data_IF_468409106721
#
_entry.id   IF_468409106721
#
_cell.length_a   1.000
_cell.length_b   1.000
_cell.length_c   1.000
_cell.angle_alpha   90.00
_cell.angle_beta   90.00
_cell.angle_gamma   90.00
#
_symmetry.space_group_name_H-M   'P 1'
#
loop_
_entity.id
_entity.type
_entity.pdbx_description
1 polymer ?
#
# COMPACT_ATOMS: atom_id res chain seq x y z
N UNK A 1 6.16 -40.69 38.96
CA UNK A 1 7.06 -40.09 40.06
C UNK A 1 8.46 -39.93 39.40
N UNK A 2 9.00 -40.32 38.20
CA UNK A 2 10.26 -39.71 37.74
C UNK A 2 10.33 -38.71 36.75
N UNK A 3 9.42 -38.53 35.92
CA UNK A 3 8.68 -37.57 35.12
C UNK A 3 8.85 -36.38 35.85
N UNK A 4 8.18 -36.21 36.61
CA UNK A 4 7.57 -34.81 37.36
C UNK A 4 8.75 -34.73 38.45
N UNK A 5 9.86 -35.44 38.53
CA UNK A 5 11.19 -34.73 39.28
C UNK A 5 12.03 -34.34 38.29
N UNK A 6 11.82 -34.58 36.97
CA UNK A 6 12.65 -34.55 35.64
C UNK A 6 12.26 -33.13 35.59
N UNK A 7 10.94 -32.58 35.09
CA UNK A 7 10.54 -31.72 34.91
C UNK A 7 10.48 -30.26 35.50
N UNK A 8 11.15 -30.71 37.22
CA UNK A 8 11.13 -29.58 38.22
C UNK A 8 12.52 -29.68 38.43
N UNK A 9 13.71 -30.51 37.74
CA UNK A 9 14.86 -30.06 38.02
C UNK A 9 15.36 -29.31 36.59
N UNK A 10 14.03 -29.56 35.50
CA UNK A 10 14.42 -28.68 34.55
C UNK A 10 14.25 -27.06 34.97
N UNK A 11 12.78 -27.01 35.34
CA UNK A 11 12.81 -25.66 36.34
C UNK A 11 13.72 -24.92 36.91
N UNK A 12 13.84 -25.80 37.56
CA UNK A 12 14.75 -25.28 38.48
C UNK A 12 16.25 -24.86 38.26
N UNK A 13 17.02 -25.75 36.69
CA UNK A 13 17.58 -24.54 35.98
C UNK A 13 17.38 -23.83 35.06
N UNK A 14 16.44 -23.54 34.49
CA UNK A 14 16.05 -22.35 34.07
C UNK A 14 16.14 -21.11 34.86
N UNK A 15 15.34 -21.42 36.08
CA UNK A 15 15.38 -20.39 37.23
C UNK A 15 16.63 -20.01 36.99
N UNK A 16 17.68 -20.73 37.73
CA UNK A 16 19.14 -20.56 38.22
C UNK A 16 20.16 -19.83 36.74
N UNK A 17 19.79 -20.54 35.66
CA UNK A 17 19.76 -19.64 34.41
C UNK A 17 19.54 -18.48 34.25
N UNK A 18 18.23 -18.22 34.55
CA UNK A 18 17.74 -16.61 34.42
C UNK A 18 18.29 -15.68 35.44
N UNK A 19 17.88 -16.49 36.63
CA UNK A 19 19.16 -15.86 37.58
C UNK A 19 20.52 -15.38 37.55
N UNK A 20 21.09 -16.21 36.67
CA UNK A 20 22.62 -16.43 36.53
C UNK A 20 22.80 -15.05 35.28
N UNK A 21 21.52 -15.22 34.65
CA UNK A 21 21.61 -13.79 33.81
C UNK A 21 20.95 -12.57 34.21
N UNK A 22 20.69 -12.45 34.84
CA UNK A 22 20.04 -11.25 35.78
C UNK A 22 21.06 -10.68 36.53
N UNK A 23 22.13 -11.61 37.44
CA UNK A 23 23.32 -11.36 37.99
C UNK A 23 24.69 -10.95 36.53
N UNK A 24 24.30 -11.54 35.77
CA UNK A 24 25.15 -11.11 35.10
C UNK A 24 24.68 -9.62 34.33
N UNK A 25 23.37 -9.47 33.99
CA UNK A 25 22.62 -7.99 33.91
C UNK A 25 23.53 -6.99 34.72
N UNK A 26 23.43 -7.09 36.09
CA UNK A 26 23.87 -6.54 37.01
C UNK A 26 25.44 -6.46 37.39
N UNK A 27 25.94 -7.42 36.52
CA UNK A 27 27.99 -7.07 36.48
C UNK A 27 28.37 -6.62 35.95
N UNK A 28 28.12 -5.63 34.71
CA UNK A 28 28.48 -4.68 33.61
C UNK A 28 28.12 -3.58 34.00
N UNK A 29 29.27 -2.76 34.33
CA UNK A 29 29.09 -1.34 35.11
C UNK A 29 30.04 -0.28 34.32
N UNK A 30 29.29 0.28 32.92
CA UNK A 30 30.36 1.04 32.32
C UNK A 30 30.99 2.29 33.04
N UNK A 31 31.64 2.58 33.23
CA UNK A 31 32.76 3.63 33.97
C UNK A 31 32.47 4.87 32.93
N UNK A 32 32.63 6.26 33.54
CA UNK A 32 32.18 7.60 32.21
C UNK A 32 33.60 7.42 31.64
N UNK A 33 33.71 7.59 30.25
CA UNK A 33 34.54 7.77 29.43
C UNK A 33 35.31 6.70 28.76
N UNK A 34 34.97 5.68 29.25
CA UNK A 34 35.76 4.05 28.97
C UNK A 34 35.47 4.36 27.49
N UNK A 35 33.66 4.19 27.11
CA UNK A 35 34.11 3.95 25.35
C UNK A 35 34.58 4.81 24.80
N UNK A 36 34.63 6.56 25.23
CA UNK A 36 35.13 7.13 24.38
C UNK A 36 37.05 6.81 24.18
N UNK A 37 37.91 5.77 25.52
CA UNK A 37 38.90 5.69 25.48
C UNK A 37 39.09 4.74 24.62
N UNK A 38 38.15 3.51 24.32
CA UNK A 38 38.05 2.40 23.67
C UNK A 38 37.89 2.59 22.29
N UNK A 39 37.34 3.74 22.09
CA UNK A 39 36.62 3.96 20.65
C UNK A 39 38.35 4.87 20.01
N UNK A 40 38.88 5.45 20.67
CA UNK A 40 40.41 6.15 20.49
C UNK A 40 41.51 5.02 20.40
N UNK A 41 41.46 4.13 21.05
CA UNK A 41 42.58 3.17 21.05
C UNK A 41 42.59 2.50 19.72
N UNK A 42 40.97 2.13 19.22
CA UNK A 42 40.89 1.76 18.08
C UNK A 42 41.38 2.50 16.65
N UNK A 43 41.04 3.45 17.09
CA UNK A 43 41.08 4.14 15.90
C UNK A 43 42.56 5.04 15.29
N UNK A 44 43.01 5.09 17.01
CA UNK A 44 44.64 5.44 16.88
C UNK A 44 46.04 4.58 17.24
N UNK A 45 45.58 3.32 17.87
CA UNK A 45 46.31 2.28 17.70
C UNK A 45 45.94 1.05 17.52
N UNK A 46 45.00 0.98 16.69
CA UNK A 46 44.41 -0.67 15.56
C UNK A 46 44.59 -1.76 16.40
N UNK A 47 44.06 -1.27 17.97
CA UNK A 47 43.70 -2.20 18.84
C UNK A 47 42.25 -2.46 18.75
N UNK A 48 41.81 -3.83 18.13
CA UNK A 48 40.35 -4.26 17.81
C UNK A 48 40.12 -5.21 19.00
N UNK A 49 40.96 -5.67 19.93
CA UNK A 49 40.45 -6.85 21.10
C UNK A 49 39.51 -6.00 22.25
N UNK A 50 39.41 -4.42 21.98
CA UNK A 50 38.64 -4.08 23.38
C UNK A 50 37.11 -3.62 22.70
N UNK A 51 37.70 -3.59 21.59
CA UNK A 51 36.40 -2.63 20.70
C UNK A 51 35.40 -4.06 20.24
N UNK A 52 36.09 -5.52 20.29
CA UNK A 52 35.32 -6.62 20.01
C UNK A 52 35.05 -6.90 21.16
N UNK A 53 35.22 -7.20 22.47
CA UNK A 53 34.46 -7.24 23.31
C UNK A 53 33.46 -6.43 24.15
N UNK A 54 33.81 -4.82 23.86
CA UNK A 54 32.93 -3.71 23.82
C UNK A 54 31.50 -4.25 22.68
N UNK A 55 31.71 -4.50 21.48
CA UNK A 55 30.63 -4.87 20.25
C UNK A 55 29.70 -6.38 21.01
N UNK A 56 30.33 -7.49 21.40
CA UNK A 56 29.72 -8.50 21.88
C UNK A 56 28.76 -8.63 23.26
N UNK A 57 29.40 -6.94 24.17
CA UNK A 57 29.02 -6.99 25.23
C UNK A 57 27.33 -6.47 25.06
N UNK A 58 27.32 -5.28 23.62
CA UNK A 58 26.49 -4.62 23.64
C UNK A 58 25.56 -5.31 22.88
N UNK A 59 25.94 -6.47 22.38
CA UNK A 59 25.11 -7.42 21.44
C UNK A 59 24.18 -8.48 22.39
N UNK A 60 25.04 -9.31 23.03
CA UNK A 60 24.48 -10.18 23.76
C UNK A 60 23.87 -9.50 25.38
N UNK A 61 23.44 -8.68 25.76
CA UNK A 61 23.34 -8.39 26.87
C UNK A 61 22.28 -6.67 26.80
N UNK A 62 21.06 -7.24 27.65
CA UNK A 62 20.63 -5.98 27.63
C UNK A 62 20.65 -5.18 28.39
N UNK A 63 21.06 -4.14 27.99
CA UNK A 63 21.60 -2.62 28.85
C UNK A 63 20.58 -2.62 30.16
N UNK A 64 21.21 -2.46 31.46
CA UNK A 64 20.41 -1.57 32.35
C UNK A 64 20.48 0.23 31.86
N UNK A 65 19.36 0.82 32.99
CA UNK A 65 19.24 2.31 31.82
C UNK A 65 20.03 2.91 32.56
N UNK A 66 20.85 2.80 33.59
CA UNK A 66 22.13 3.67 33.85
C UNK A 66 23.17 3.46 32.75
N UNK A 67 23.74 2.06 32.02
CA UNK A 67 24.46 1.81 31.38
C UNK A 67 24.12 2.61 30.18
N UNK A 68 22.82 2.34 29.55
CA UNK A 68 22.73 3.02 28.75
C UNK A 68 22.65 4.77 28.85
N UNK A 69 22.12 5.36 30.03
CA UNK A 69 22.85 6.42 30.30
C UNK A 69 24.28 6.95 29.50
N UNK A 70 25.23 6.04 30.28
CA UNK A 70 26.61 6.35 30.25
C UNK A 70 26.56 5.99 28.78
N UNK A 71 26.96 4.91 28.41
CA UNK A 71 26.97 4.62 26.94
C UNK A 71 27.02 6.07 25.80
N UNK A 72 25.56 6.83 25.55
CA UNK A 72 25.30 7.22 24.88
C UNK A 72 25.46 8.69 25.56
N UNK A 73 25.72 8.77 26.69
CA UNK A 73 26.51 9.91 27.02
C UNK A 73 27.86 10.67 26.52
N UNK A 74 28.29 9.39 26.69
CA UNK A 74 29.76 8.99 26.01
C UNK A 74 30.13 9.46 24.28
N UNK A 75 29.28 8.38 23.39
CA UNK A 75 28.98 8.19 22.06
C UNK A 75 28.36 9.49 21.91
N UNK A 76 27.96 10.54 22.89
CA UNK A 76 27.38 12.17 22.32
C UNK A 76 28.85 13.14 22.27
N UNK A 77 29.38 12.06 22.67
CA UNK A 77 30.58 13.45 23.15
C UNK A 77 31.92 12.83 21.92
N UNK A 78 31.39 11.47 21.72
CA UNK A 78 32.47 11.71 20.17
C UNK A 78 31.61 11.08 18.93
N UNK A 79 30.67 11.57 18.56
CA UNK A 79 29.84 11.56 17.30
C UNK A 79 30.90 11.83 15.82
N UNK A 80 31.85 12.42 16.01
CA UNK A 80 32.91 12.69 15.30
C UNK A 80 33.57 11.98 15.11
N UNK A 81 34.21 11.00 15.95
CA UNK A 81 34.88 9.83 16.07
C UNK A 81 34.09 8.48 15.24
N UNK A 82 32.65 8.92 14.96
CA UNK A 82 32.02 7.32 14.51
C UNK A 82 31.77 7.28 12.72
N UNK A 83 33.08 7.26 12.45
CA UNK A 83 33.47 7.25 11.29
C UNK A 83 33.43 6.59 9.93
N UNK A 84 33.40 5.90 9.36
CA UNK A 84 32.94 4.81 7.99
C UNK A 84 34.29 3.47 8.88
N UNK A 85 34.59 3.52 9.45
CA UNK A 85 35.68 2.37 10.14
C UNK A 85 34.75 1.68 11.44
N UNK A 86 33.96 2.36 11.84
CA UNK A 86 33.73 2.39 13.25
C UNK A 86 31.59 2.03 13.05
N UNK A 87 31.58 1.61 11.57
CA UNK A 87 30.11 0.95 11.32
C UNK A 87 29.82 -0.45 11.53
N UNK A 88 30.19 -1.13 12.36
CA UNK A 88 30.06 -2.40 13.11
C UNK A 88 29.15 -2.10 14.43
N UNK A 89 29.78 -0.67 15.05
CA UNK A 89 29.34 -0.36 16.42
C UNK A 89 27.97 0.35 16.37
N UNK A 90 28.26 1.24 14.85
CA UNK A 90 27.09 2.25 14.57
C UNK A 90 26.00 0.96 14.59
N UNK A 91 25.71 -0.52 14.25
CA UNK A 91 25.42 -0.85 14.17
C UNK A 91 24.20 -2.27 15.14
N UNK A 92 25.02 -2.16 16.07
CA UNK A 92 25.18 -2.52 17.31
C UNK A 92 24.12 -1.54 18.05
N UNK A 93 24.79 -0.28 17.66
CA UNK A 93 23.80 0.66 18.57
C UNK A 93 22.70 1.14 18.31
N UNK A 94 21.92 1.04 16.27
CA UNK A 94 20.84 1.07 16.10
C UNK A 94 20.03 -0.56 16.67
N UNK A 95 20.83 -1.34 16.69
CA UNK A 95 19.86 -2.83 17.16
C UNK A 95 19.40 -2.61 18.84
N UNK A 96 19.63 -1.80 19.77
CA UNK A 96 19.49 -1.64 21.23
C UNK A 96 17.86 -1.10 21.03
N UNK A 97 17.26 -2.31 21.90
CA UNK A 97 16.13 -1.46 22.14
C UNK A 97 16.17 -0.19 23.18
N UNK A 98 15.74 0.53 22.57
CA UNK A 98 15.31 1.93 22.90
C UNK A 98 14.01 2.86 23.63
N UNK A 99 13.18 2.64 22.66
CA UNK A 99 11.64 2.90 22.21
C UNK A 99 10.73 2.25 23.52
N UNK A 100 11.14 0.80 24.19
CA UNK A 100 10.18 1.19 25.12
C UNK A 100 11.18 1.49 26.68
N UNK A 101 12.15 2.42 26.51
CA UNK A 101 12.57 2.93 28.06
C UNK A 101 11.96 3.99 28.26
N UNK A 102 12.46 4.88 29.19
CA UNK A 102 12.28 5.87 29.99
C UNK A 102 12.31 6.87 29.21
N UNK A 103 11.27 7.85 29.21
CA UNK A 103 11.68 9.58 28.22
C UNK A 103 12.87 10.15 28.42
N UNK A 104 13.43 10.28 29.33
CA UNK A 104 15.03 11.22 29.56
C UNK A 104 16.10 9.68 28.58
N UNK A 105 15.71 8.91 28.40
CA UNK A 105 16.86 7.73 28.08
C UNK A 105 16.69 8.02 26.24
N UNK A 106 15.33 8.24 26.03
CA UNK A 106 14.64 8.39 24.54
C UNK A 106 15.09 9.56 24.10
N UNK A 107 15.17 10.93 24.82
CA UNK A 107 15.83 11.95 24.66
C UNK A 107 17.20 11.82 23.97
N UNK A 108 17.80 10.96 24.97
CA UNK A 108 19.43 11.48 25.03
C UNK A 108 19.65 10.29 23.47
N UNK A 109 19.13 9.15 23.53
CA UNK A 109 19.26 8.23 22.20
C UNK A 109 18.82 8.79 20.89
N UNK A 110 17.62 10.32 21.21
CA UNK A 110 16.78 10.77 19.41
C UNK A 110 17.97 11.53 19.22
N UNK A 111 18.95 12.24 20.62
CA UNK A 111 19.73 13.68 20.19
C UNK A 111 21.11 12.54 19.49
N UNK A 112 21.40 11.62 19.91
CA UNK A 112 22.52 11.06 19.59
C UNK A 112 22.06 10.65 17.98
N UNK A 113 21.08 10.17 17.78
CA UNK A 113 20.79 9.82 16.21
C UNK A 113 21.03 11.34 15.38
N UNK A 114 20.58 12.44 16.09
CA UNK A 114 20.66 13.23 15.35
C UNK A 114 21.68 13.95 14.54
N UNK A 115 22.36 14.14 15.61
CA UNK A 115 24.07 14.35 15.95
C UNK A 115 24.64 13.29 14.73
N UNK A 116 24.52 12.33 14.87
CA UNK A 116 25.53 11.20 13.90
C UNK A 116 24.65 11.23 12.66
N UNK A 117 23.45 11.20 12.17
CA UNK A 117 22.91 11.42 10.93
C UNK A 117 23.56 12.96 10.58
N UNK A 118 23.26 14.25 11.23
CA UNK A 118 23.92 15.70 10.73
C UNK A 118 25.58 15.12 10.71
N UNK A 119 26.50 14.85 11.30
CA UNK A 119 27.87 14.53 11.24
C UNK A 119 28.21 13.59 10.27
N UNK A 120 27.71 11.88 10.18
CA UNK A 120 28.08 10.87 9.45
C UNK A 120 26.64 11.16 8.46
N UNK A 121 26.96 11.76 7.21
CA UNK A 121 25.40 11.19 6.18
C UNK A 121 25.60 9.70 5.73
N UNK A 122 26.50 8.85 5.74
CA UNK A 122 26.65 7.83 5.08
C UNK A 122 25.77 6.47 6.19
N UNK A 123 25.82 6.88 7.00
CA UNK A 123 25.17 6.08 8.56
C UNK A 123 23.66 6.57 8.62
N UNK A 124 23.19 7.33 7.90
CA UNK A 124 21.33 8.20 7.50
C UNK A 124 20.97 6.41 7.06
N UNK A 125 21.00 5.63 5.80
CA UNK A 125 20.67 4.95 5.73
C UNK A 125 20.41 3.45 6.47
N UNK A 126 21.22 3.38 7.48
CA UNK A 126 21.25 2.31 8.31
C UNK A 126 20.29 2.52 9.67
N UNK A 127 20.79 3.88 9.52
CA UNK A 127 20.12 4.58 11.15
C UNK A 127 18.04 4.72 10.79
N UNK A 128 17.83 5.29 9.06
CA UNK A 128 16.35 5.00 9.01
C UNK A 128 16.02 3.41 8.96
N UNK A 129 17.10 2.59 8.26
CA UNK A 129 16.49 1.36 8.16
C UNK A 129 15.87 0.88 10.05
N UNK A 130 16.56 0.88 10.77
CA UNK A 130 17.07 0.55 11.65
C UNK A 130 15.06 0.95 12.23
N UNK A 131 15.17 2.50 12.26
CA UNK A 131 14.02 2.90 12.79
C UNK A 131 12.68 2.22 11.87
N UNK A 132 12.81 1.73 10.37
CA UNK A 132 11.59 2.01 9.73
C UNK A 132 10.72 0.30 10.08
N UNK A 133 12.23 -0.76 10.59
CA UNK A 133 12.23 -1.76 10.87
C UNK A 133 11.40 -2.34 12.28
N UNK A 134 11.17 -1.02 13.62
CA UNK A 134 10.96 -0.71 14.04
C UNK A 134 8.91 -0.78 13.72
N UNK A 135 8.41 -0.54 13.11
CA UNK A 135 7.27 -0.35 12.78
C UNK A 135 6.32 -1.82 12.40
N UNK A 136 7.65 -2.30 11.78
CA UNK A 136 7.33 -4.45 12.29
C UNK A 136 7.33 -4.79 13.50
N UNK A 137 5.73 -4.60 14.23
CA UNK A 137 5.82 -4.91 15.60
C UNK A 137 4.96 -6.47 15.23
N UNK A 138 5.03 -7.74 16.26
CA UNK A 138 4.59 -8.92 16.55
C UNK A 138 3.58 -9.06 17.43
N UNK A 139 2.61 -9.54 17.54
CA UNK A 139 1.23 -9.03 18.35
C UNK A 139 -0.03 -9.22 17.98
N UNK A 140 -1.26 -9.32 19.00
CA UNK A 140 -2.78 -9.64 18.96
C UNK A 140 -3.03 -8.78 17.90
N UNK A 141 -3.89 -9.03 16.44
CA UNK A 141 -4.80 -7.91 15.95
C UNK A 141 -5.30 -7.01 16.70
N UNK A 142 -5.53 -6.06 16.42
CA UNK A 142 -6.58 -4.59 17.50
C UNK A 142 -8.19 -4.48 16.61
N UNK A 143 -9.01 -4.07 17.34
CA UNK A 143 -10.30 -3.93 16.48
C UNK A 143 -10.08 -2.45 16.16
N UNK A 144 -9.67 -1.16 17.07
CA UNK A 144 -10.02 0.03 16.40
C UNK A 144 -9.21 0.93 16.96
N UNK A 145 -8.29 0.49 18.05
CA UNK A 145 -6.86 1.11 18.45
C UNK A 145 -5.68 0.03 18.69
N UNK A 146 -4.47 0.44 18.22
CA UNK A 146 -3.18 -0.31 18.87
C UNK A 146 -3.48 -0.09 20.88
N UNK A 147 -2.67 -1.03 21.28
CA UNK A 147 -2.45 -1.11 22.66
C UNK A 147 -1.40 0.61 22.51
N UNK A 148 -1.65 1.13 23.81
CA UNK A 148 -1.39 2.10 24.59
C UNK A 148 0.27 2.05 24.38
N UNK A 149 0.82 1.00 25.00
CA UNK A 149 2.07 1.23 25.66
C UNK A 149 2.61 0.69 23.85
N UNK A 150 2.42 0.30 22.79
CA UNK A 150 2.74 0.06 21.20
C UNK A 150 2.61 1.29 20.67
N UNK A 151 1.34 2.10 21.06
CA UNK A 151 1.48 3.59 20.55
C UNK A 151 2.78 4.49 21.19
N UNK A 152 2.95 4.51 22.69
CA UNK A 152 3.85 5.01 23.04
C UNK A 152 5.42 4.66 22.24
N UNK A 153 5.59 3.95 21.94
CA UNK A 153 6.87 3.14 21.18
C UNK A 153 7.18 3.93 19.94
N UNK A 154 6.05 3.61 19.38
CA UNK A 154 5.56 4.17 17.79
C UNK A 154 5.96 5.85 17.68
N UNK A 155 4.82 6.41 19.41
CA UNK A 155 5.14 7.91 19.03
C UNK A 155 6.98 8.33 19.30
N UNK A 156 7.53 7.67 20.07
CA UNK A 156 8.90 8.10 20.18
C UNK A 156 9.57 7.99 19.09
N UNK A 157 9.30 6.98 17.98
CA UNK A 157 10.14 6.19 16.77
C UNK A 157 9.61 7.36 15.59
N UNK A 158 8.49 7.69 15.58
CA UNK A 158 7.62 9.03 14.60
C UNK A 158 8.90 9.94 14.81
N UNK A 159 8.90 10.77 16.36
CA UNK A 159 9.42 12.29 16.99
C UNK A 159 10.91 11.89 16.20
N UNK A 160 11.64 11.05 16.24
CA UNK A 160 13.08 10.92 15.85
C UNK A 160 13.20 10.96 14.01
N UNK A 161 11.91 10.20 13.66
CA UNK A 161 12.16 10.34 12.40
C UNK A 161 11.63 11.91 11.39
N UNK A 162 10.52 12.57 12.37
CA UNK A 162 10.09 13.93 12.42
C UNK A 162 11.65 14.66 11.96
N UNK A 163 12.12 14.47 13.10
CA UNK A 163 13.62 15.34 13.88
C UNK A 163 14.64 15.16 12.72
N UNK A 164 14.54 13.81 12.36
CA UNK A 164 16.05 13.67 11.06
C UNK A 164 15.33 14.19 9.97
N UNK A 165 14.19 13.88 9.57
CA UNK A 165 14.13 14.68 8.20
C UNK A 165 13.76 15.98 7.95
N UNK A 166 13.48 17.07 9.30
CA UNK A 166 13.26 18.48 9.78
C UNK A 166 14.57 18.79 9.62
N UNK A 167 16.19 17.70 10.20
CA UNK A 167 17.46 18.50 10.24
C UNK A 167 18.00 18.24 8.91
N UNK A 168 17.63 17.30 7.88
CA UNK A 168 17.90 17.25 6.82
C UNK A 168 17.13 16.24 5.98
N UNK A 169 15.91 17.39 5.04
CA UNK A 169 15.17 17.19 4.03
C UNK A 169 15.50 16.40 2.76
N UNK A 170 16.71 16.43 2.16
CA UNK A 170 17.74 14.93 1.09
C UNK A 170 17.20 13.67 1.99
N UNK A 171 16.89 13.34 3.14
CA UNK A 171 16.72 12.24 3.45
C UNK A 171 15.51 11.84 3.47
N UNK A 172 14.59 12.32 2.76
CA UNK A 172 13.15 11.95 2.33
C UNK A 172 13.23 10.96 1.13
N UNK A 173 13.63 10.79 0.42
CA UNK A 173 14.10 10.17 -0.46
C UNK A 173 14.21 8.56 -0.24
N UNK A 174 15.63 8.46 0.57
CA UNK A 174 15.91 7.23 1.26
C UNK A 174 14.99 6.82 2.36
N UNK A 175 14.22 7.31 3.16
CA UNK A 175 13.20 7.30 3.94
C UNK A 175 12.40 6.37 2.84
N UNK A 176 11.68 6.83 2.28
CA UNK A 176 11.08 6.17 1.59
C UNK A 176 11.25 4.86 0.28
N UNK A 177 12.69 5.04 0.15
CA UNK A 177 13.50 3.79 -0.45
C UNK A 177 13.51 2.70 0.69
N UNK A 178 13.77 2.77 1.98
CA UNK A 178 13.61 2.10 3.30
C UNK A 178 12.80 1.48 3.41
N UNK A 179 11.16 2.44 2.74
CA UNK A 179 10.05 2.03 3.55
C UNK A 179 9.70 1.06 2.49
N UNK A 180 9.73 1.48 1.45
CA UNK A 180 9.69 0.13 -0.15
C UNK A 180 10.37 -1.25 0.24
N UNK A 181 11.57 -1.24 0.63
CA UNK A 181 12.43 -2.79 0.98
C UNK A 181 12.23 -2.89 2.40
N UNK A 182 11.73 -2.30 3.50
CA UNK A 182 10.93 -2.93 4.95
C UNK A 182 9.43 -3.86 4.95
N UNK A 183 9.16 -3.31 4.00
CA UNK A 183 7.61 -3.69 3.65
C UNK A 183 7.38 -4.82 3.81
N UNK A 184 6.61 -5.30 4.92
CA UNK A 184 6.36 -6.42 5.03
C UNK A 184 5.77 -7.83 3.79
N UNK A 185 6.22 -8.81 3.89
CA UNK A 185 6.02 -9.70 3.37
C UNK A 185 4.37 -10.17 2.93
N UNK A 186 3.65 -10.18 2.18
CA UNK A 186 2.43 -10.16 2.44
C UNK A 186 1.51 -11.38 3.02
N UNK A 187 2.71 -12.14 3.26
CA UNK A 187 1.63 -14.07 4.44
C UNK A 187 2.51 -13.80 5.95
N UNK A 188 3.68 -12.25 6.01
CA UNK A 188 4.10 -12.33 6.79
C UNK A 188 3.27 -12.47 8.33
N UNK A 189 1.83 -12.34 8.32
CA UNK A 189 1.00 -12.05 9.21
C UNK A 189 -0.52 -10.70 9.58
N UNK A 190 -1.77 -11.22 9.53
CA UNK A 190 -2.23 -9.75 9.67
C UNK A 190 -1.71 -8.51 10.40
N UNK A 191 -1.39 -9.23 11.81
CA UNK A 191 -1.03 -7.89 12.83
C UNK A 191 0.67 -7.39 12.22
N UNK A 192 1.48 -7.79 11.43
CA UNK A 192 2.63 -7.24 11.31
C UNK A 192 2.24 -6.54 9.68
N UNK A 193 1.18 -6.74 8.59
CA UNK A 193 1.14 -5.65 7.77
C UNK A 193 0.45 -4.43 8.18
N UNK A 194 -0.87 -4.56 8.90
CA UNK A 194 -1.55 -3.70 9.66
C UNK A 194 -0.78 -2.69 10.55
N UNK A 195 -0.13 -3.11 11.74
CA UNK A 195 0.97 -2.12 12.37
C UNK A 195 1.65 -1.33 10.79
N UNK A 196 2.44 -2.14 10.11
CA UNK A 196 3.03 -1.32 9.09
C UNK A 196 2.32 -0.09 8.43
N UNK A 197 1.29 -0.73 7.80
CA UNK A 197 0.03 0.51 7.16
C UNK A 197 0.02 1.30 8.46
N UNK A 198 -0.47 0.98 9.50
CA UNK A 198 -0.64 1.73 10.41
C UNK A 198 0.39 3.21 10.83
N UNK A 199 1.23 2.74 10.71
CA UNK A 199 2.87 3.76 11.28
C UNK A 199 2.86 4.25 9.69
N UNK A 200 2.84 3.65 8.59
CA UNK A 200 3.18 4.59 7.44
C UNK A 200 1.64 5.76 7.46
N UNK A 201 0.60 5.61 7.79
CA UNK A 201 -0.50 6.39 7.74
C UNK A 201 -0.08 7.43 8.68
N UNK A 202 0.60 7.31 10.20
CA UNK A 202 0.91 8.31 10.85
C UNK A 202 1.98 9.04 10.39
N UNK A 203 3.16 8.38 8.92
CA UNK A 203 4.19 9.27 8.76
C UNK A 203 3.62 9.96 7.80
N UNK A 204 1.93 9.91 6.76
CA UNK A 204 2.05 11.22 6.15
C UNK A 204 1.44 11.68 6.84
N UNK A 205 0.85 11.99 8.36
CA UNK A 205 0.31 13.17 9.10
C UNK A 205 1.44 14.18 9.41
N UNK A 206 2.49 13.86 9.31
CA UNK A 206 3.71 15.08 9.85
C UNK A 206 4.48 14.86 8.74
N UNK A 207 4.45 14.34 7.49
CA UNK A 207 5.39 14.32 6.25
C UNK A 207 4.36 14.70 5.12
N UNK A 208 3.91 15.65 4.88
CA UNK A 208 2.78 16.10 4.08
C UNK A 208 3.71 16.11 2.68
N UNK A 209 4.82 16.30 2.19
CA UNK A 209 5.30 15.52 1.14
C UNK A 209 5.66 14.42 0.65
N UNK A 210 5.46 13.71 1.17
CA UNK A 210 5.73 12.25 0.93
C UNK A 210 4.01 11.44 1.23
N UNK A 211 3.31 11.83 1.50
CA UNK A 211 1.95 11.32 2.17
C UNK A 211 1.52 10.83 -0.37
N UNK A 212 1.73 10.94 -1.21
CA UNK A 212 1.43 10.77 -2.46
C UNK A 212 2.48 9.51 -2.45
N UNK A 213 3.86 9.21 -2.12
CA UNK A 213 4.54 8.49 -2.19
C UNK A 213 4.38 7.18 -1.05
N UNK A 214 3.80 7.44 0.20
CA UNK A 214 3.40 6.72 0.84
C UNK A 214 2.06 5.73 0.75
N UNK A 215 1.15 6.71 -0.45
CA UNK A 215 0.01 6.00 -0.09
C UNK A 215 0.11 5.23 -1.74
N UNK A 216 1.38 5.45 -2.66
CA UNK A 216 1.64 4.41 -3.31
C UNK A 216 2.13 3.23 -2.91
N UNK A 217 3.00 3.48 -1.91
CA UNK A 217 3.21 2.42 -1.33
C UNK A 217 2.19 0.78 -0.61
N UNK A 218 1.43 1.48 -0.34
CA UNK A 218 0.08 1.24 0.59
C UNK A 218 -0.53 0.26 -0.47
N UNK A 219 -0.89 0.94 -1.25
CA UNK A 219 -1.87 1.28 -2.34
C UNK A 219 -1.37 -0.30 -3.34
N UNK A 220 -0.14 0.04 -3.78
CA UNK A 220 0.72 -0.74 -4.34
C UNK A 220 0.87 -2.49 -3.68
N UNK A 221 1.15 -2.26 -2.01
CA UNK A 221 1.13 -3.94 -1.85
C UNK A 221 0.20 -4.28 -1.19
N UNK A 222 -1.29 -3.45 -1.12
CA UNK A 222 -2.81 -4.16 -1.67
C UNK A 222 -3.24 -4.65 -2.68
N UNK A 223 -2.42 -3.70 -4.26
CA UNK A 223 -2.79 -4.61 -5.31
C UNK A 223 -2.04 -5.73 -5.33
N UNK A 224 -1.05 -5.83 -4.77
CA UNK A 224 -0.19 -7.34 -4.45
C UNK A 224 -0.88 -8.40 -4.47
N UNK A 225 -1.27 -7.99 -2.39
CA UNK A 225 -2.39 -8.78 -2.24
C UNK A 225 -3.60 -9.64 -2.82
N UNK A 226 -3.96 -8.49 -3.03
CA UNK A 226 -5.50 -8.48 -4.06
C UNK A 226 -5.41 -9.76 -5.47
N UNK A 227 -3.84 -9.44 -6.34
CA UNK A 227 -4.00 -10.20 -7.32
C UNK A 227 -3.50 -11.74 -6.69
N UNK A 228 -2.62 -11.63 -6.23
CA UNK A 228 -2.62 -13.34 -5.60
C UNK A 228 -3.81 -13.60 -4.65
N UNK A 229 -4.82 -13.22 -4.13
CA UNK A 229 -6.13 -13.84 -3.98
C UNK A 229 -6.49 -14.01 -5.34
N UNK A 230 -6.93 -13.20 -5.72
CA UNK A 230 -7.55 -13.78 -7.10
C UNK A 230 -6.97 -14.99 -7.73
N UNK A 231 -5.82 -14.94 -8.01
CA UNK A 231 -4.71 -16.06 -8.88
C UNK A 231 -5.07 -17.33 -8.13
N UNK A 232 -5.38 -17.66 -6.62
CA UNK A 232 -5.60 -18.38 -5.87
C UNK A 232 -6.98 -18.94 -5.79
N UNK A 233 -7.63 -18.54 -6.06
CA UNK A 233 -9.35 -18.54 -6.68
C UNK A 233 -9.35 -19.26 -7.69
N UNK A 234 -8.75 -19.01 -9.05
CA UNK A 234 -9.01 -19.05 -10.28
C UNK A 234 -8.41 -20.76 -10.32
N UNK A 235 -6.86 -20.75 -9.61
CA UNK A 235 -6.50 -21.86 -9.38
C UNK A 235 -7.52 -23.37 -8.58
N UNK A 236 -8.04 -22.40 -7.44
CA UNK A 236 -9.21 -23.28 -6.27
C UNK A 236 -10.46 -23.78 -7.30
N UNK A 237 -11.09 -22.76 -8.18
CA UNK A 237 -11.54 -23.30 -9.20
C UNK A 237 -11.50 -24.05 -10.67
N UNK A 238 -10.68 -24.24 -10.84
CA UNK A 238 -10.45 -25.06 -12.05
C UNK A 238 -9.31 -26.61 -11.72
N UNK A 239 -8.71 -26.98 -10.40
CA UNK A 239 -8.73 -28.26 -9.71
C UNK A 239 -9.82 -28.91 -8.82
N UNK A 240 -10.88 -28.35 -8.22
CA UNK A 240 -12.27 -28.78 -7.46
C UNK A 240 -12.74 -29.12 -8.14
N UNK A 241 -12.55 -30.60 -8.35
CA UNK A 241 -13.80 -31.57 -8.44
C UNK A 241 -13.49 -33.16 -8.05
N UNK A 242 -12.17 -33.00 -7.49
CA UNK A 242 -11.87 -34.14 -6.26
C UNK A 242 -10.19 -33.57 -5.39
N UNK A 243 -10.67 -32.86 -4.37
CA UNK A 243 -9.84 -32.49 -3.53
C UNK A 243 -10.22 -31.84 -2.00
N UNK A 244 -10.06 -32.79 -1.08
CA UNK A 244 -10.31 -32.60 0.38
C UNK A 244 -9.79 -31.63 1.23
N UNK A 245 -10.88 -30.38 1.58
CA UNK A 245 -10.78 -29.46 1.81
C UNK A 245 -9.67 -29.34 2.96
N UNK A 246 -8.67 -29.05 3.01
CA UNK A 246 -8.30 -28.64 4.26
C UNK A 246 -7.70 -26.81 4.03
N UNK A 247 -8.88 -25.78 4.92
CA UNK A 247 -9.15 -25.67 5.48
C UNK A 247 -7.80 -24.30 6.25
N UNK A 248 -6.92 -23.92 4.50
CA UNK A 248 -6.28 -23.21 5.12
C UNK A 248 -6.78 -21.45 5.36
N UNK A 249 -6.97 -21.35 6.45
CA UNK A 249 -7.75 -20.20 7.04
C UNK A 249 -6.98 -19.26 5.80
N UNK A 250 -7.92 -17.89 5.24
CA UNK A 250 -7.47 -17.33 4.67
C UNK A 250 -7.00 -15.93 5.24
N UNK A 251 -6.06 -15.97 5.62
CA UNK A 251 -5.18 -14.88 6.56
C UNK A 251 -5.08 -13.90 5.49
N UNK A 252 -4.64 -14.04 4.17
CA UNK A 252 -4.40 -13.03 3.32
C UNK A 252 -5.28 -12.16 3.06
N UNK A 253 -6.63 -12.80 2.89
CA UNK A 253 -8.22 -12.13 2.96
C UNK A 253 -7.95 -10.95 3.98
N UNK A 254 -8.23 -11.47 4.86
CA UNK A 254 -8.26 -11.19 6.62
C UNK A 254 -7.00 -9.64 6.49
N UNK A 255 -6.61 -10.39 6.03
CA UNK A 255 -5.02 -9.00 6.40
C UNK A 255 -5.55 -7.86 4.98
N UNK A 256 -5.86 -8.37 3.63
CA UNK A 256 -6.28 -7.22 3.02
C UNK A 256 -7.68 -6.42 3.26
N UNK A 257 -8.33 -7.24 3.93
CA UNK A 257 -9.39 -6.37 4.59
C UNK A 257 -9.21 -5.40 5.63
N UNK A 258 -8.59 -5.73 6.95
CA UNK A 258 -7.72 -5.03 7.57
C UNK A 258 -6.96 -3.68 7.27
N UNK A 259 -6.12 -3.60 6.23
CA UNK A 259 -5.67 -2.72 5.85
C UNK A 259 -6.12 -1.95 4.83
N UNK A 260 -7.04 -2.24 4.22
CA UNK A 260 -8.29 -1.71 3.25
C UNK A 260 -9.31 -0.57 4.60
N UNK A 261 -9.72 -1.15 5.59
CA UNK A 261 -10.18 -0.63 6.62
C UNK A 261 -9.10 0.51 7.11
N UNK A 262 -8.19 0.58 7.33
CA UNK A 262 -7.29 1.76 7.71
C UNK A 262 -7.39 2.69 6.61
N UNK A 263 -7.13 2.37 5.42
CA UNK A 263 -7.19 3.13 4.38
C UNK A 263 -8.38 4.17 4.09
N UNK A 264 -9.46 3.29 4.27
CA UNK A 264 -10.69 4.32 4.54
C UNK A 264 -10.81 5.04 5.89
N UNK A 265 -10.47 4.33 6.88
CA UNK A 265 -10.11 5.16 7.80
C UNK A 265 -9.75 6.77 7.60
N UNK A 266 -8.50 6.41 7.08
CA UNK A 266 -7.53 7.45 7.08
C UNK A 266 -8.10 8.26 5.49
N UNK A 267 -8.83 8.02 4.30
CA UNK A 267 -9.48 9.01 3.71
C UNK A 267 -10.80 9.43 4.53
N UNK A 268 -11.45 9.18 5.30
CA UNK A 268 -12.48 9.74 5.69
C UNK A 268 -11.84 10.90 6.99
N UNK A 269 -11.14 10.71 7.83
CA UNK A 269 -10.25 11.89 8.42
C UNK A 269 -9.33 13.30 7.93
N UNK A 270 -8.86 12.84 6.63
CA UNK A 270 -8.29 13.79 5.64
C UNK A 270 -8.48 14.04 4.68
N UNK A 271 -9.96 13.87 4.73
CA UNK A 271 -10.76 13.97 2.88
C UNK A 271 -10.02 15.16 1.85
N UNK A 272 -9.53 16.22 2.57
CA UNK A 272 -9.37 17.57 1.79
C UNK A 272 -7.33 17.04 0.99
N UNK A 273 -6.86 16.60 2.33
CA UNK A 273 -5.85 16.43 1.69
C UNK A 273 -5.13 15.08 1.05
N UNK A 274 -6.24 14.13 1.15
CA UNK A 274 -5.81 12.68 0.91
C UNK A 274 -6.32 12.14 -0.33
N UNK A 275 -7.63 12.47 -0.68
CA UNK A 275 -8.37 12.25 -2.02
C UNK A 275 -8.28 12.23 -3.23
N UNK A 276 -7.25 13.63 -3.41
CA UNK A 276 -6.97 14.30 -4.60
C UNK A 276 -5.74 13.30 -4.71
N UNK A 277 -4.65 12.82 -3.76
CA UNK A 277 -3.68 11.99 -4.29
C UNK A 277 -3.97 10.60 -4.38
N UNK A 278 -5.30 10.12 -3.63
CA UNK A 278 -5.81 8.75 -3.98
C UNK A 278 -5.97 8.84 -4.96
N UNK A 279 -6.35 10.28 -6.12
CA UNK A 279 -7.15 9.69 -7.58
C UNK A 279 -5.67 9.51 -8.52
N UNK A 280 -4.65 10.07 -7.86
CA UNK A 280 -3.59 10.05 -8.62
C UNK A 280 -2.87 8.57 -8.27
N UNK A 281 -2.81 8.50 -7.04
CA UNK A 281 -2.15 6.83 -7.13
C UNK A 281 -3.47 5.81 -7.92
N UNK A 282 -4.75 6.17 -7.59
CA UNK A 282 -5.42 5.55 -8.91
C UNK A 282 -5.08 5.07 -10.32
N UNK A 283 -4.69 6.25 -10.80
CA UNK A 283 -4.43 6.30 -12.23
C UNK A 283 -2.71 5.89 -12.36
N UNK A 284 -2.06 5.84 -11.81
CA UNK A 284 -0.77 5.12 -11.45
C UNK A 284 -0.20 4.02 -11.31
N UNK A 285 -0.76 3.34 -10.43
CA UNK A 285 -0.96 1.82 -9.96
C UNK A 285 -2.13 0.93 -10.24
N UNK A 286 -3.90 1.30 -9.79
CA UNK A 286 -4.86 0.80 -10.00
C UNK A 286 -5.36 0.22 -11.67
N UNK A 287 -5.03 1.38 -12.33
CA UNK A 287 -6.20 1.61 -13.82
C UNK A 287 -4.75 0.82 -14.54
N UNK A 288 -3.50 0.65 -14.21
CA UNK A 288 -2.78 -0.09 -15.50
C UNK A 288 -2.92 -2.00 -14.53
N UNK A 289 -3.32 -2.11 -13.26
CA UNK A 289 -3.06 -3.29 -13.01
C UNK A 289 -4.27 -4.14 -13.89
N UNK A 290 -4.41 -4.98 -13.93
CA UNK A 290 -5.51 -5.95 -14.37
C UNK A 290 -5.81 -7.24 -13.57
N UNK A 291 -7.28 -7.46 -13.21
CA UNK A 291 -7.66 -8.60 -12.69
C UNK A 291 -8.05 -8.45 -11.01
N UNK A 292 -7.20 -7.46 -10.57
CA UNK A 292 -7.94 -6.84 -9.15
C UNK A 292 -9.50 -6.87 -8.64
N UNK A 293 -9.81 -7.59 -7.47
CA UNK A 293 -10.74 -7.57 -7.29
C UNK A 293 -11.39 -6.56 -6.51
N UNK A 294 -10.47 -6.37 -5.40
CA UNK A 294 -11.07 -5.60 -3.61
C UNK A 294 -10.53 -4.22 -3.98
N UNK A 295 -9.25 -3.84 -4.36
CA UNK A 295 -8.72 -2.48 -3.92
C UNK A 295 -9.29 -1.45 -5.08
N UNK A 296 -9.82 -1.85 -5.91
CA UNK A 296 -10.68 -0.88 -6.64
C UNK A 296 -11.92 -0.30 -5.73
N UNK A 297 -12.24 -1.15 -4.80
CA UNK A 297 -13.59 -0.36 -4.08
C UNK A 297 -13.45 0.71 -3.16
N UNK A 298 -11.18 0.82 -2.99
CA UNK A 298 -11.43 2.39 -2.57
C UNK A 298 -11.87 3.81 -3.06
N UNK A 299 -11.17 3.38 -4.48
CA UNK A 299 -11.39 4.50 -5.15
C UNK A 299 -13.13 4.64 -5.38
N UNK A 300 -13.88 3.58 -5.18
CA UNK A 300 -15.49 3.75 -5.04
C UNK A 300 -16.05 4.49 -4.59
N UNK A 301 -15.15 4.35 -2.24
CA UNK A 301 -15.42 5.60 -1.49
C UNK A 301 -15.50 6.96 -1.76
N UNK A 302 -13.94 6.88 -2.66
CA UNK A 302 -13.23 8.02 -3.04
C UNK A 302 -14.24 9.32 -3.15
N UNK A 303 -14.94 8.93 -4.75
CA UNK A 303 -15.77 9.11 -5.44
C UNK A 303 -16.87 9.95 -5.11
N UNK A 304 -17.75 8.50 -4.10
CA UNK A 304 -18.66 8.94 -3.31
C UNK A 304 -18.70 9.96 -2.41
N UNK A 305 -17.33 10.32 -1.70
CA UNK A 305 -17.64 11.42 -0.86
C UNK A 305 -17.02 12.53 -1.64
N UNK A 306 -16.15 12.86 -2.78
CA UNK A 306 -16.12 13.87 -3.30
C UNK A 306 -16.60 14.26 -4.58
N UNK A 307 -17.48 14.94 -5.36
CA UNK A 307 -18.01 15.13 -6.59
C UNK A 307 -16.92 15.96 -7.46
N UNK A 308 -15.85 16.50 -7.04
CA UNK A 308 -14.81 17.04 -7.51
C UNK A 308 -13.91 15.63 -7.92
N UNK A 309 -13.50 14.74 -6.81
CA UNK A 309 -12.84 13.56 -7.52
C UNK A 309 -13.70 12.80 -8.51
N UNK A 310 -14.72 13.10 -8.14
CA UNK A 310 -15.17 11.75 -9.32
C UNK A 310 -15.18 12.47 -11.08
N UNK A 311 -15.75 13.95 -10.93
CA UNK A 311 -15.59 14.24 -12.17
C UNK A 311 -14.30 14.50 -12.89
N UNK A 312 -13.31 14.80 -11.59
CA UNK A 312 -12.29 14.24 -12.62
C UNK A 312 -11.42 12.91 -13.29
N UNK A 313 -11.36 11.82 -12.17
CA UNK A 313 -11.44 10.21 -12.73
C UNK A 313 -12.38 9.91 -13.69
N UNK A 314 -13.54 9.98 -13.87
CA UNK A 314 -14.66 10.16 -15.45
C UNK A 314 -14.06 10.43 -16.18
N UNK A 315 -13.83 11.90 -16.15
CA UNK A 315 -12.97 12.51 -17.34
C UNK A 315 -11.83 12.37 -18.14
N UNK A 316 -10.50 11.50 -16.83
CA UNK A 316 -9.59 10.78 -17.27
C UNK A 316 -9.74 9.23 -17.69
N UNK A 317 -10.96 8.19 -16.94
CA UNK A 317 -10.88 7.47 -17.44
C UNK A 317 -11.70 7.40 -19.17
N UNK A 318 -12.22 8.59 -19.40
CA UNK A 318 -12.85 8.85 -20.48
C UNK A 318 -11.92 8.95 -21.66
N UNK A 319 -10.91 9.96 -21.74
CA UNK A 319 -9.64 10.37 -22.22
C UNK A 319 -9.04 9.03 -22.09
N UNK A 320 -8.81 8.40 -21.38
CA UNK A 320 -8.12 6.69 -21.72
C UNK A 320 -9.14 6.20 -22.38
N UNK A 321 -9.97 5.85 -22.41
CA UNK A 321 -10.72 4.72 -23.08
C UNK A 321 -10.75 5.26 -24.45
N UNK A 322 -11.25 6.44 -24.51
CA UNK A 322 -11.55 7.25 -26.12
C UNK A 322 -9.86 7.19 -26.87
N UNK A 323 -8.97 6.83 -26.11
CA UNK A 323 -7.87 7.04 -26.81
C UNK A 323 -7.19 8.39 -27.19
N UNK A 324 -7.67 9.28 -26.51
CA UNK A 324 -7.36 10.66 -26.63
C UNK A 324 -5.78 10.82 -26.58
N UNK A 325 -5.30 10.40 -25.56
CA UNK A 325 -3.66 10.94 -25.54
C UNK A 325 -2.88 9.38 -26.56
N UNK A 326 -3.07 8.63 -27.19
CA UNK A 326 -2.32 7.81 -27.70
C UNK A 326 -1.11 6.64 -26.98
N UNK A 327 -0.06 6.58 -27.52
CA UNK A 327 0.15 5.09 -28.46
C UNK A 327 1.05 4.18 -27.80
N UNK A 328 0.58 3.30 -27.44
CA UNK A 328 1.59 2.04 -26.91
C UNK A 328 1.13 0.59 -26.84
N UNK A 329 1.98 -0.42 -26.67
CA UNK A 329 2.07 -1.78 -27.14
C UNK A 329 0.48 -2.55 -26.24
N UNK A 330 0.10 -1.74 -24.69
CA UNK A 330 -0.58 -2.04 -23.94
C UNK A 330 -1.49 -0.64 -23.63
N UNK A 331 -1.97 0.24 -25.00
CA UNK A 331 -3.11 0.58 -24.37
C UNK A 331 -4.27 0.16 -25.18
N UNK A 332 -4.11 -1.03 -25.99
CA UNK A 332 -5.89 -1.78 -25.32
C UNK A 332 -6.04 -2.01 -24.57
N UNK A 333 -5.25 -2.71 -23.65
CA UNK A 333 -5.53 -3.58 -22.81
C UNK A 333 -6.16 -2.01 -21.36
N UNK A 334 -5.19 -1.34 -20.97
CA UNK A 334 -5.35 -0.08 -20.20
C UNK A 334 -6.91 0.58 -21.00
N UNK A 335 -7.19 1.24 -22.24
CA UNK A 335 -7.86 1.34 -22.96
C UNK A 335 -9.44 0.62 -22.35
N UNK A 336 -9.33 -1.02 -22.39
CA UNK A 336 -10.16 -1.70 -21.90
C UNK A 336 -10.67 -1.66 -20.63
N UNK A 337 -9.46 -1.41 -19.38
CA UNK A 337 -9.58 -1.70 -18.16
C UNK A 337 -10.35 -0.14 -17.58
N UNK A 338 -9.80 0.88 -18.61
CA UNK A 338 -10.23 2.34 -18.12
C UNK A 338 -11.81 2.29 -18.66
N UNK A 339 -12.66 1.70 -19.79
CA UNK A 339 -14.25 2.14 -20.20
C UNK A 339 -14.84 1.05 -19.31
N UNK A 340 -14.16 -0.57 -18.76
CA UNK A 340 -14.98 -1.12 -17.58
C UNK A 340 -14.96 -0.35 -16.17
N UNK A 341 -13.56 0.50 -15.75
CA UNK A 341 -14.01 1.12 -14.40
C UNK A 341 -14.87 2.37 -14.67
N UNK A 342 -14.81 2.89 -15.51
CA UNK A 342 -16.07 4.26 -16.16
C UNK A 342 -17.06 3.38 -16.02
N UNK A 343 -17.72 2.40 -16.91
CA UNK A 343 -18.90 2.00 -16.76
C UNK A 343 -19.58 1.63 -15.60
N UNK A 344 -18.27 0.60 -14.65
CA UNK A 344 -18.84 -0.07 -13.32
C UNK A 344 -18.90 1.20 -12.64
N UNK A 345 -17.92 2.18 -12.51
CA UNK A 345 -18.11 3.03 -11.44
C UNK A 345 -19.32 4.02 -11.36
N UNK A 346 -19.66 4.60 -12.83
CA UNK A 346 -21.27 5.36 -13.18
C UNK A 346 -22.65 4.08 -12.91
N UNK A 347 -22.14 2.90 -13.03
CA UNK A 347 -23.34 1.69 -12.69
C UNK A 347 -23.56 1.85 -11.15
N UNK A 348 -22.42 1.74 -10.63
CA UNK A 348 -22.23 1.11 -8.83
C UNK A 348 -22.37 2.63 -7.80
N UNK A 349 -21.84 4.00 -8.14
CA UNK A 349 -22.17 4.75 -7.34
C UNK A 349 -23.32 5.46 -7.20
N UNK A 350 -23.84 5.28 -6.53
CA UNK A 350 -25.12 5.77 -5.38
C UNK A 350 -25.42 7.53 -5.31
N UNK A 351 -24.33 8.32 -5.57
CA UNK A 351 -24.19 9.73 -5.23
C UNK A 351 -24.03 10.12 -6.67
N UNK A 352 -23.99 9.71 -7.88
CA UNK A 352 -23.53 10.41 -9.20
C UNK A 352 -25.15 10.50 -9.80
N UNK A 353 -25.40 12.02 -10.09
CA UNK A 353 -26.53 12.38 -10.81
C UNK A 353 -26.54 11.48 -11.96
N UNK A 354 -27.97 11.75 -12.24
CA UNK A 354 -28.29 10.61 -13.66
C UNK A 354 -28.27 11.60 -14.73
N UNK A 355 -28.21 13.22 -14.82
CA UNK A 355 -26.99 14.34 -15.70
C UNK A 355 -25.98 13.53 -16.05
N UNK A 356 -25.29 13.18 -15.29
CA UNK A 356 -23.34 12.75 -15.62
C UNK A 356 -23.64 11.16 -16.01
N UNK A 357 -24.60 10.23 -15.71
CA UNK A 357 -24.67 9.08 -16.68
C UNK A 357 -25.14 9.48 -17.83
N UNK A 358 -26.11 10.13 -17.99
CA UNK A 358 -26.73 10.63 -19.63
C UNK A 358 -25.53 11.28 -20.69
N UNK A 359 -25.01 12.00 -19.86
CA UNK A 359 -23.46 12.83 -20.50
C UNK A 359 -22.54 11.82 -20.83
N UNK A 360 -22.28 10.83 -19.88
CA UNK A 360 -21.40 9.38 -20.43
C UNK A 360 -21.73 8.73 -21.35
N UNK A 361 -22.74 8.41 -21.22
CA UNK A 361 -24.01 7.75 -22.33
C UNK A 361 -23.80 7.87 -23.60
N UNK A 362 -24.29 9.15 -23.36
CA UNK A 362 -24.19 10.17 -24.87
C UNK A 362 -22.91 10.16 -25.66
N UNK A 363 -21.83 10.61 -24.85
CA UNK A 363 -20.32 10.48 -25.38
C UNK A 363 -19.51 9.23 -25.64
N UNK A 364 -20.01 8.16 -25.31
CA UNK A 364 -19.57 6.89 -25.71
C UNK A 364 -20.46 6.56 -26.93
N UNK A 365 -21.42 6.54 -27.21
CA UNK A 365 -22.52 6.35 -28.01
C UNK A 365 -22.10 7.04 -29.10
N UNK A 366 -21.84 8.57 -29.26
CA UNK A 366 -21.37 9.43 -29.71
C UNK A 366 -19.92 8.99 -30.82
N UNK A 367 -19.26 8.76 -29.67
CA UNK A 367 -17.70 7.90 -30.25
C UNK A 367 -17.82 6.55 -30.99
N UNK A 368 -18.90 6.01 -30.08
CA UNK A 368 -19.32 4.40 -31.39
C UNK A 368 -19.67 4.99 -32.79
N UNK A 369 -20.59 5.42 -32.81
CA UNK A 369 -21.12 6.30 -34.15
C UNK A 369 -19.83 6.83 -34.83
N UNK A 370 -19.25 7.67 -34.44
CA UNK A 370 -17.79 8.42 -35.32
C UNK A 370 -17.41 6.81 -35.77
N UNK A 371 -16.76 6.31 -34.60
CA UNK A 371 -15.92 5.16 -34.99
C UNK A 371 -16.35 4.61 -36.25
N UNK A 372 -17.46 3.92 -36.58
CA UNK A 372 -18.24 2.97 -37.34
C UNK A 372 -18.28 3.79 -38.59
N UNK A 373 -18.81 5.16 -38.26
CA UNK A 373 -19.01 5.54 -39.71
C UNK A 373 -16.85 6.21 -40.86
N UNK A 374 -16.03 6.68 -39.81
CA UNK A 374 -14.67 6.40 -40.23
C UNK A 374 -14.44 5.02 -40.65
N UNK A 375 -14.74 4.12 -39.69
CA UNK A 375 -14.77 2.44 -40.73
C UNK A 375 -15.28 2.07 -41.84
N UNK A 376 -16.19 2.44 -41.94
CA UNK A 376 -17.11 1.72 -43.38
C UNK A 376 -16.17 2.62 -44.37
N UNK A 377 -15.58 3.59 -44.36
CA UNK A 377 -14.23 4.11 -45.45
C UNK A 377 -13.25 3.15 -45.91
N UNK A 378 -13.08 2.45 -44.44
CA UNK A 378 -11.92 1.64 -45.18
C UNK A 378 -11.89 -0.02 -45.29
N UNK A 379 -11.53 0.05 -46.52
CA UNK A 379 -11.29 -2.11 -46.75
C UNK A 379 -10.37 -2.65 -46.50
N UNK A 380 -10.15 -2.55 -44.92
CA UNK A 380 -9.29 -2.91 -43.95
C UNK A 380 -9.74 -4.22 -44.08
N UNK A 381 -8.80 -5.58 -44.35
CA UNK A 381 -9.28 -6.93 -43.50
C UNK A 381 -9.78 -6.69 -41.73
N UNK A 382 -10.49 -7.78 -41.92
CA UNK A 382 -11.57 -8.46 -40.51
C UNK A 382 -10.64 -8.72 -39.71
N UNK A 383 -9.93 -7.94 -38.70
CA UNK A 383 -9.15 -8.44 -37.53
C UNK A 383 -10.11 -8.17 -36.51
N UNK A 384 -10.06 -8.72 -35.39
CA UNK A 384 -11.33 -8.43 -34.32
C UNK A 384 -10.67 -8.10 -33.20
N UNK A 385 -9.20 -8.10 -33.01
CA UNK A 385 -8.33 -7.30 -32.60
C UNK A 385 -7.93 -5.88 -33.19
N UNK A 386 -8.08 -5.37 -33.59
CA UNK A 386 -7.99 -4.01 -34.37
C UNK A 386 -9.27 -3.21 -33.84
N UNK A 387 -10.35 -3.79 -33.47
CA UNK A 387 -11.80 -2.99 -32.94
C UNK A 387 -11.69 -3.40 -31.48
N UNK A 388 -10.56 -4.04 -30.96
CA UNK A 388 -11.23 -4.34 -29.33
C UNK A 388 -11.64 -3.29 -28.60
N UNK A 389 -11.09 -1.72 -29.33
CA UNK A 389 -11.28 -0.37 -28.41
C UNK A 389 -13.17 -0.58 -28.04
N UNK A 390 -13.53 -0.61 -29.41
CA UNK A 390 -14.50 -0.07 -29.55
C UNK A 390 -15.57 -1.19 -29.26
N UNK A 391 -15.42 -2.15 -29.41
CA UNK A 391 -16.02 -3.66 -28.42
C UNK A 391 -15.99 -3.06 -26.80
N UNK A 392 -14.89 -2.78 -26.65
CA UNK A 392 -15.01 -2.57 -25.21
C UNK A 392 -16.15 -0.86 -24.88
N UNK A 393 -15.90 -0.13 -25.50
CA UNK A 393 -16.80 0.89 -25.37
C UNK A 393 -18.19 0.72 -25.77
N UNK A 394 -18.60 -0.15 -26.10
CA UNK A 394 -19.84 -0.87 -26.71
C UNK A 394 -20.56 -1.57 -25.73
N UNK A 395 -19.36 -2.40 -24.85
CA UNK A 395 -19.86 -3.38 -24.17
C UNK A 395 -20.29 -2.40 -22.19
N UNK A 396 -18.95 -1.34 -22.57
CA UNK A 396 -19.50 -0.13 -21.85
C UNK A 396 -21.10 0.28 -21.11
N UNK A 397 -21.54 0.57 -22.84
CA UNK A 397 -22.84 1.34 -22.76
C UNK A 397 -23.76 0.27 -22.43
N UNK A 398 -23.81 -0.91 -23.29
CA UNK A 398 -24.56 -2.11 -22.67
C UNK A 398 -24.63 -2.39 -21.28
N UNK A 399 -23.86 -2.56 -20.41
CA UNK A 399 -23.51 -2.32 -18.97
C UNK A 399 -24.41 -1.37 -18.83
N UNK A 400 -23.65 -0.31 -18.75
CA UNK A 400 -24.72 0.91 -17.99
C UNK A 400 -26.75 0.44 -18.54
N UNK A 401 -26.83 0.75 -19.93
CA UNK A 401 -28.39 0.57 -19.82
C UNK A 401 -29.15 -0.42 -19.23
N UNK A 402 -28.42 -1.83 -19.00
CA UNK A 402 -29.34 -2.97 -18.36
C UNK A 402 -28.81 -2.51 -17.03
N UNK A 403 -28.19 -1.98 -16.63
CA UNK A 403 -27.91 -1.76 -15.18
C UNK A 403 -28.83 -0.72 -14.56
N UNK A 404 -28.94 0.24 -15.28
CA UNK A 404 -29.89 1.51 -14.64
C UNK A 404 -31.25 1.94 -16.05
N UNK A 405 -31.66 0.66 -15.96
CA UNK A 405 -32.59 0.97 -17.07
C UNK A 405 -34.13 1.13 -16.62
N UNK A 406 -34.09 1.08 -15.10
CA UNK A 406 -35.10 1.15 -14.35
C UNK A 406 -35.21 2.54 -14.27
N UNK A 407 -34.14 3.55 -14.20
CA UNK A 407 -33.62 5.32 -14.16
C UNK A 407 -33.85 5.73 -15.52
N UNK A 408 -33.41 5.08 -16.47
CA UNK A 408 -33.54 5.60 -17.25
C UNK A 408 -34.48 5.70 -18.43
N UNK A 409 -35.36 4.67 -18.45
CA UNK A 409 -36.48 4.28 -18.57
C UNK A 409 -38.50 5.09 -18.09
N UNK A 410 -38.32 4.70 -16.61
CA UNK A 410 -39.32 4.86 -16.05
C UNK A 410 -39.89 6.37 -15.24
N UNK A 411 -38.61 7.02 -15.60
CA UNK A 411 -39.42 8.95 -15.48
C UNK A 411 -39.49 9.53 -16.59
N UNK A 412 -40.60 10.38 -16.68
CA UNK A 412 -41.53 11.06 -17.46
C UNK A 412 -40.04 11.82 -18.10
N UNK A 413 -39.18 12.49 -17.36
CA UNK A 413 -38.49 13.35 -18.47
C UNK A 413 -36.92 13.09 -18.80
N UNK A 414 -37.21 11.76 -19.27
CA UNK A 414 -36.23 10.76 -20.62
C UNK A 414 -36.66 10.63 -21.45
N UNK A 415 -37.80 11.14 -21.90
CA UNK A 415 -38.08 11.65 -23.48
C UNK A 415 -37.13 12.06 -24.38
N UNK A 416 -35.84 12.93 -23.95
CA UNK A 416 -34.68 13.12 -24.55
C UNK A 416 -33.81 12.20 -24.43
N UNK A 417 -33.52 11.40 -23.60
CA UNK A 417 -32.65 10.66 -23.72
C UNK A 417 -32.87 9.19 -24.98
N UNK A 418 -34.45 9.07 -25.11
CA UNK A 418 -34.89 8.10 -25.49
C UNK A 418 -35.05 7.94 -27.42
N UNK A 419 -34.24 9.28 -27.23
CA UNK A 419 -34.19 10.31 -29.03
C UNK A 419 -33.12 10.21 -29.43
N UNK A 420 -32.04 10.51 -28.19
CA UNK A 420 -30.56 10.60 -28.08
C UNK A 420 -30.16 9.45 -28.47
N UNK A 421 -30.46 8.28 -27.56
CA UNK A 421 -29.87 6.88 -27.10
C UNK A 421 -30.66 5.91 -28.26
N UNK A 422 -32.19 6.30 -29.04
CA UNK A 422 -31.54 5.51 -30.47
C UNK A 422 -30.60 5.38 -31.06
N UNK A 423 -29.61 4.29 -30.85
CA UNK A 423 -28.44 3.73 -31.74
C UNK A 423 -29.47 3.57 -32.99
N UNK A 424 -29.60 4.23 -33.91
CA UNK A 424 -30.10 4.47 -35.46
C UNK A 424 -28.66 3.86 -36.43
N UNK A 425 -28.46 2.63 -35.93
CA UNK A 425 -27.65 1.95 -36.48
C UNK A 425 -28.64 1.75 -38.18
N UNK A 426 -28.78 2.48 -38.89
CA UNK A 426 -29.37 2.68 -40.12
C UNK A 426 -28.76 2.49 -41.19
N UNK A 427 -28.45 1.22 -41.52
CA UNK A 427 -27.90 0.63 -43.31
C UNK A 427 -29.21 0.58 -43.53
N UNK A 428 -29.77 1.28 -44.85
CA UNK A 428 -31.06 0.86 -45.23
C UNK A 428 -32.22 1.23 -44.99
N UNK A 429 -33.58 2.02 -45.52
CA UNK A 429 -34.66 2.27 -45.50
C UNK A 429 -35.54 1.58 -44.75
N UNK A 430 -36.03 1.63 -43.49
CA UNK A 430 -37.66 2.00 -42.72
C UNK A 430 -37.55 1.77 -41.25
N UNK A 431 -38.15 2.98 -40.85
CA UNK A 431 -38.56 2.93 -39.57
C UNK A 431 -37.60 3.35 -38.13
N UNK A 432 -38.08 3.74 -37.62
CA UNK A 432 -37.73 4.14 -36.35
C UNK A 432 -38.29 2.60 -35.39
N UNK A 433 -37.40 2.26 -35.11
CA UNK A 433 -37.49 0.82 -34.53
C UNK A 433 -36.97 0.93 -32.52
N UNK A 434 -37.72 0.97 -32.03
CA UNK A 434 -37.64 0.68 -30.14
C UNK A 434 -36.23 -0.37 -29.87
N UNK A 435 -35.63 -0.77 -29.13
CA UNK A 435 -34.78 -1.29 -28.86
C UNK A 435 -34.60 -2.70 -28.33
N UNK A 436 -36.40 -2.65 -27.91
CA UNK A 436 -36.31 -4.09 -27.32
C UNK A 436 -36.76 -5.55 -28.31
N UNK A 437 -36.86 -5.32 -30.06
CA UNK A 437 -37.01 -5.86 -30.80
C UNK A 437 -35.85 -6.48 -31.74
N UNK A 438 -34.78 -5.53 -32.03
CA UNK A 438 -34.08 -5.43 -32.98
C UNK A 438 -32.76 -6.21 -32.56
N UNK A 439 -32.41 -6.26 -31.16
CA UNK A 439 -30.84 -6.96 -30.97
C UNK A 439 -30.67 -8.39 -31.60
N UNK A 440 -31.47 -9.14 -31.87
CA UNK A 440 -31.57 -10.22 -32.32
C UNK A 440 -31.91 -10.82 -33.45
N UNK A 441 -32.54 -9.63 -34.51
CA UNK A 441 -32.99 -10.08 -35.55
C UNK A 441 -32.07 -9.08 -36.68
N UNK A 442 -31.36 -8.13 -36.13
CA UNK A 442 -30.18 -6.99 -37.45
C UNK A 442 -29.10 -7.62 -37.54
N UNK A 443 -28.83 -8.35 -36.28
CA UNK A 443 -27.41 -8.69 -36.39
C UNK A 443 -27.12 -10.19 -36.77
N UNK A 444 -26.96 -10.90 -38.01
CA UNK A 444 -26.85 -11.69 -38.27
C UNK A 444 -24.88 -12.19 -38.32
N UNK A 445 -24.58 -11.48 -36.59
CA UNK A 445 -23.67 -12.30 -35.83
C UNK A 445 -23.83 -13.39 -35.23
N UNK A 446 -23.42 -14.62 -35.97
CA UNK A 446 -23.20 -15.55 -35.21
C UNK A 446 -22.51 -15.35 -34.15
N UNK A 447 -22.75 -15.58 -32.98
CA UNK A 447 -21.59 -15.14 -31.96
C UNK A 447 -21.49 -16.95 -31.83
N UNK A 448 -20.21 -16.83 -32.42
CA UNK A 448 -19.40 -18.27 -31.88
C UNK A 448 -18.82 -17.71 -30.44
N UNK A 449 -19.85 -18.14 -29.66
CA UNK A 449 -19.17 -17.88 -28.02
C UNK A 449 -18.44 -19.14 -28.10
N UNK A 450 -16.81 -18.85 -28.23
CA UNK A 450 -15.98 -19.71 -27.86
C UNK A 450 -16.31 -19.62 -26.33
N UNK A 451 -17.28 -20.34 -25.71
CA UNK A 451 -16.45 -21.72 -24.26
C UNK A 451 -15.53 -22.37 -24.94
N UNK A 452 -14.45 -21.86 -24.22
CA UNK A 452 -13.26 -22.38 -23.95
C UNK A 452 -12.93 -21.93 -22.18
#
# INVERSE_FOLDING_TARGET
>A
MAVTAQKTVASLMQKTLDRQAAIARLKISFKKNQIEKVLLSYIRDGNSAPYNELLNILRDNSLNDSNFRILFEDCLRCVVLLGRELKPFVDVLCSIEWASREEDLVDIYSRFLINLVTAHTYHSTRILGALVKLFRADGENWEDTPSPDIVSKWSNVHTVIAQIVAVMPMTSDLLMQTVAEQFPYYKAGCFCNRAYIHNLIWMGKYLPSLVEQIMTAIVSKMVDMDANIVDRDKHKSQETIFDMEVDEKDEVSETLDYCMLEMLKWLEDERDRVLTVMCNVFERVILPTHGIRHVQFLLLYTISISQQCADRVFTNLWIVAAGLHGLGPGALATRRTAASHLAGLLARCVRVPNSRLIFYLKTMAEWCHSYITATQESTVADNTKVHGAFHAICHAVFYLVAFKNHHLFMNKESKSFKASATFNLTVGNAGQMNWGENLYKKYHVTFNMITD
#
